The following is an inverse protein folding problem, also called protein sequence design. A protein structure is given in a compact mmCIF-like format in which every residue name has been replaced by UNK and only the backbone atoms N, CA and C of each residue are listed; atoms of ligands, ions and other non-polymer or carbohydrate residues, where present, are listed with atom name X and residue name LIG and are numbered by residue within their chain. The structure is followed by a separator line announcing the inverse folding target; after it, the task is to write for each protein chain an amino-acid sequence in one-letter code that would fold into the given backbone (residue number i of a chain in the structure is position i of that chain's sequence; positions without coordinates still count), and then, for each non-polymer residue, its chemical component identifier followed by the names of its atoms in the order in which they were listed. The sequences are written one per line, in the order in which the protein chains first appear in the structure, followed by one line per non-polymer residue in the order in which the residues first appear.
data_IF_371810951368
#
_entry.id   IF_371810951368
#
_cell.length_a   1.000
_cell.length_b   1.000
_cell.length_c   1.000
_cell.angle_alpha   90.00
_cell.angle_beta   90.00
_cell.angle_gamma   90.00
#
_symmetry.space_group_name_H-M   'P 1'
#
loop_
_entity.id
_entity.type
_entity.pdbx_description
1 polymer ?
#
# COMPACT_ATOMS: atom_id res chain seq x y z
N UNK A 1 0.86 13.76 6.84
CA UNK A 1 0.74 13.10 5.14
C UNK A 1 -0.57 13.53 4.80
N UNK A 2 -1.04 14.17 3.74
CA UNK A 2 -2.09 14.76 3.01
C UNK A 2 -1.60 13.63 1.90
N UNK A 3 -2.94 13.01 1.73
CA UNK A 3 -3.32 12.34 -0.01
C UNK A 3 -3.92 13.66 -0.76
N UNK A 4 -4.05 13.32 -2.09
CA UNK A 4 -4.56 13.61 -3.51
C UNK A 4 -6.34 13.36 -3.06
N UNK A 5 -6.70 14.33 -3.73
CA UNK A 5 -8.59 13.98 -3.08
C UNK A 5 -8.73 12.58 -4.26
N UNK A 6 -7.85 12.09 -5.11
CA UNK A 6 -8.38 11.27 -5.46
C UNK A 6 -7.73 9.41 -4.65
N UNK A 7 -7.04 9.71 -4.01
CA UNK A 7 -6.38 8.90 -3.11
C UNK A 7 -7.27 9.07 -2.01
N UNK A 8 -7.73 9.78 -1.26
CA UNK A 8 -8.43 9.53 -0.46
C UNK A 8 -10.04 9.44 -1.11
N UNK A 9 -10.33 9.34 -2.24
CA UNK A 9 -11.87 8.86 -2.37
C UNK A 9 -11.69 7.80 -2.81
N UNK A 10 -10.40 7.08 -3.08
CA UNK A 10 -10.31 5.44 -3.02
C UNK A 10 -10.35 4.95 -1.53
N UNK A 11 -9.34 5.50 -0.85
CA UNK A 11 -9.47 4.91 0.68
C UNK A 11 -10.47 4.78 1.27
N UNK A 12 -11.92 5.82 1.17
CA UNK A 12 -13.01 5.71 1.80
C UNK A 12 -13.48 4.44 1.02
N UNK A 13 -13.50 3.86 0.16
CA UNK A 13 -13.74 2.68 -0.27
C UNK A 13 -13.43 1.32 0.77
N UNK A 14 -12.08 1.27 1.30
CA UNK A 14 -11.62 0.07 1.89
C UNK A 14 -12.35 0.34 3.29
N UNK A 15 -12.66 -0.82 3.28
CA UNK A 15 -13.57 -1.48 4.68
C UNK A 15 -12.85 -1.86 5.78
N UNK A 16 -13.34 -0.79 6.71
CA UNK A 16 -12.16 -0.60 8.14
C UNK A 16 -11.75 -2.21 8.58
N UNK A 17 -10.61 -2.18 8.86
CA UNK A 17 -10.00 -3.68 9.54
C UNK A 17 -9.70 -4.93 8.20
N UNK A 18 -9.89 -4.07 7.07
CA UNK A 18 -9.51 -5.38 6.00
C UNK A 18 -8.22 -5.48 5.99
N UNK A 19 -7.61 -6.94 5.54
CA UNK A 19 -6.57 -6.74 4.96
C UNK A 19 -6.26 -5.99 3.33
N UNK A 20 -5.24 -5.57 2.97
CA UNK A 20 -5.79 -4.40 1.53
C UNK A 20 -4.13 -4.91 0.31
N UNK A 21 -4.62 -5.36 -0.55
CA UNK A 21 -4.21 -5.05 -1.69
C UNK A 21 -3.66 -3.83 -2.97
N UNK A 22 -2.52 -2.99 -2.44
CA UNK A 22 -2.78 -1.96 -3.12
C UNK A 22 -1.60 -2.34 -4.79
N UNK A 23 -2.68 -2.33 -5.47
CA UNK A 23 -1.93 -2.60 -6.96
C UNK A 23 -1.31 -1.26 -7.70
N UNK A 24 -0.17 -1.34 -8.17
CA UNK A 24 0.12 -0.58 -8.76
C UNK A 24 0.24 0.91 -7.87
N UNK A 25 1.40 0.37 -6.89
CA UNK A 25 1.33 1.35 -5.03
C UNK A 25 2.15 2.51 -5.55
N UNK A 26 3.04 2.90 -6.31
CA UNK A 26 3.70 4.03 -7.06
C UNK A 26 4.11 4.53 -5.97
N UNK A 27 4.20 5.36 -5.33
CA UNK A 27 5.11 5.71 -3.83
C UNK A 27 4.54 5.39 -2.62
N UNK A 28 3.31 4.56 -2.57
CA UNK A 28 2.74 3.84 -1.44
C UNK A 28 2.14 4.71 -0.45
N UNK A 29 1.46 6.02 -0.80
CA UNK A 29 1.15 6.76 0.24
C UNK A 29 -0.22 6.48 0.20
N UNK A 30 -0.72 5.57 -0.46
CA UNK A 30 -2.19 5.25 0.11
C UNK A 30 -2.04 4.16 1.10
N UNK A 31 -1.52 3.30 1.17
CA UNK A 31 -0.53 1.41 1.59
C UNK A 31 -0.50 2.95 3.05
N UNK A 32 0.71 3.74 3.24
CA UNK A 32 0.72 4.19 4.62
C UNK A 32 -0.52 4.59 4.92
N UNK A 33 -0.84 5.92 4.15
CA UNK A 33 -2.07 6.37 5.06
C UNK A 33 -3.40 5.12 5.66
N UNK A 34 -3.83 4.16 5.33
CA UNK A 34 -4.52 2.89 5.39
C UNK A 34 -3.73 2.70 6.96
N UNK A 35 -2.57 2.33 6.76
CA UNK A 35 -2.28 1.49 8.04
C UNK A 35 -2.16 2.37 9.07
N UNK A 36 -1.50 3.61 9.12
CA UNK A 36 -0.85 4.92 9.85
C UNK A 36 -2.55 5.51 10.13
N UNK A 37 -3.69 5.10 9.54
CA UNK A 37 -5.04 5.86 10.60
C UNK A 37 -5.85 4.29 10.67
N UNK A 38 -5.41 3.15 10.83
CA UNK A 38 -6.17 1.97 11.68
C UNK A 38 -7.32 1.62 10.60
N UNK A 39 -7.03 2.13 9.04
CA UNK A 39 -8.24 1.57 8.46
C UNK A 39 -7.74 0.16 7.41
N UNK A 40 -6.59 -0.03 7.48
CA UNK A 40 -6.24 -1.81 7.64
C UNK A 40 -5.26 -2.19 8.32
N UNK A 41 -5.06 -3.10 8.89
CA UNK A 41 -4.43 -3.72 9.69
C UNK A 41 -2.96 -4.20 9.01
N UNK A 42 -2.80 -4.38 7.72
CA UNK A 42 -1.65 -5.09 6.63
C UNK A 42 -1.88 -4.42 5.55
N UNK A 43 -0.48 -3.92 4.42
CA UNK A 43 -1.28 -3.69 3.32
C UNK A 43 -0.07 -4.23 2.64
N UNK A 44 -0.41 -5.24 1.12
CA UNK A 44 0.50 -5.82 0.39
C UNK A 44 0.57 -4.40 -0.47
N UNK A 45 1.90 -3.69 -1.12
CA UNK A 45 2.31 -3.10 -1.66
C UNK A 45 3.01 -2.99 -2.90
N UNK A 46 2.06 -3.22 -4.20
CA UNK A 46 2.07 -3.83 -5.31
C UNK A 46 3.00 -3.44 -6.62
N UNK A 47 3.72 -2.95 -7.13
CA UNK A 47 3.80 -2.85 -7.98
C UNK A 47 4.67 -3.45 -9.37
N UNK A 48 4.75 -3.15 -10.70
CA UNK A 48 5.55 -3.98 -11.90
C UNK A 48 7.18 -3.62 -11.48
N UNK A 49 7.03 -1.95 -11.54
CA UNK A 49 8.59 -1.34 -11.94
C UNK A 49 9.45 -1.36 -10.35
N UNK A 50 10.74 -1.51 -10.87
CA UNK A 50 11.44 -1.18 -9.82
C UNK A 50 11.45 -0.13 -9.54
N UNK A 51 11.55 1.40 -10.10
CA UNK A 51 11.75 2.14 -9.52
C UNK A 51 11.10 2.70 -8.51
N UNK A 52 9.43 2.59 -8.82
CA UNK A 52 8.25 2.48 -7.87
C UNK A 52 8.64 2.23 -6.61
N UNK A 53 8.99 0.80 -6.75
CA UNK A 53 8.84 -0.01 -5.55
C UNK A 53 9.84 0.65 -4.84
N UNK A 54 11.02 0.76 -5.08
CA UNK A 54 12.42 1.49 -4.25
C UNK A 54 11.90 3.57 -3.67
N UNK A 55 11.20 3.95 -3.78
CA UNK A 55 10.35 4.94 -3.70
C UNK A 55 9.68 4.80 -2.21
N UNK A 56 8.53 3.51 -2.73
CA UNK A 56 8.06 3.14 -1.85
C UNK A 56 8.65 2.20 -0.54
N UNK A 57 9.25 1.66 -0.91
CA UNK A 57 10.37 1.14 0.56
C UNK A 57 10.66 2.46 1.26
N UNK A 58 11.62 3.50 0.74
CA UNK A 58 11.86 3.92 1.28
C UNK A 58 10.70 5.39 1.95
N UNK A 59 9.71 5.56 1.37
CA UNK A 59 8.58 6.16 2.09
C UNK A 59 8.07 5.60 3.41
N UNK A 60 8.01 4.01 3.04
CA UNK A 60 7.54 3.18 4.21
C UNK A 60 8.28 3.25 5.26
N UNK A 61 9.88 3.29 5.25
CA UNK A 61 10.18 3.66 6.15
C UNK A 61 10.54 5.11 7.17
N UNK A 62 10.89 5.67 6.20
CA UNK A 62 10.32 6.78 6.81
C UNK A 62 9.18 7.02 7.43
N UNK A 63 7.98 6.70 7.53
CA UNK A 63 6.74 6.84 8.18
C UNK A 63 6.68 5.49 8.89
N UNK A 64 7.64 4.88 9.25
CA UNK A 64 7.74 3.78 10.41
C UNK A 64 6.80 2.95 10.18
N UNK A 65 6.23 2.68 9.02
CA UNK A 65 5.12 1.63 8.42
C UNK A 65 6.18 -0.21 8.14
N UNK A 66 7.02 -0.20 8.15
CA UNK A 66 7.53 -1.31 7.69
C UNK A 66 6.86 -2.77 8.13
N UNK A 67 6.24 -2.75 9.21
CA UNK A 67 6.10 -4.00 9.94
C UNK A 67 4.79 -4.37 9.43
N UNK A 68 4.03 -3.30 8.77
CA UNK A 68 2.44 -2.93 8.27
C UNK A 68 2.53 -3.18 7.08
N UNK A 69 3.73 -2.55 6.09
CA UNK A 69 3.13 -3.23 4.38
C UNK A 69 4.11 -3.74 4.32
N UNK A 70 3.85 -5.20 3.64
CA UNK A 70 5.02 -5.37 2.62
C UNK A 70 5.10 -5.22 1.20
N UNK A 71 5.94 -4.98 0.97
CA UNK A 71 6.44 -4.06 -0.92
C UNK A 71 6.41 -5.31 -1.19
N UNK A 72 5.81 -5.67 -2.60
CA UNK A 72 5.61 -6.96 -3.58
C UNK A 72 6.16 -6.29 -5.01
N UNK A 73 7.18 -7.10 -5.87
CA UNK A 73 7.15 -6.91 -7.06
C UNK A 73 6.45 -7.72 -7.91
N UNK A 74 5.17 -7.10 -8.41
CA UNK A 74 4.10 -7.98 -9.29
C UNK A 74 3.29 -7.45 -10.08
N UNK A 75 3.14 -7.66 -11.13
CA UNK A 75 1.94 -8.07 -12.66
C UNK A 75 0.83 -8.17 -11.53
N UNK A 76 0.33 -7.11 -11.42
CA UNK A 76 -1.09 -7.27 -10.84
C UNK A 76 -1.26 -8.59 -9.60
N UNK A 77 -1.91 -9.31 -9.78
CA UNK A 77 -2.30 -10.37 -8.88
C UNK A 77 -1.44 -11.76 -9.26
N UNK A 78 -0.41 -12.00 -10.36
CA UNK A 78 0.06 -12.63 -10.06
C UNK A 78 1.18 -13.44 -9.15
N UNK A 79 1.53 -12.86 -8.30
CA UNK A 79 2.83 -12.86 -7.45
C UNK A 79 1.93 -13.29 -5.78
N UNK A 80 0.71 -13.01 -6.17
CA UNK A 80 0.05 -13.38 -4.57
C UNK A 80 -0.82 -14.44 -4.10
N UNK A 81 0.07 -14.54 -3.23
CA UNK A 81 -0.84 -16.14 -2.78
C UNK A 81 -2.42 -16.04 -2.27
N UNK A 82 -2.94 -17.47 -3.10
CA UNK A 82 -4.34 -17.41 -3.14
C UNK A 82 -5.16 -16.67 -1.33
N UNK A 83 -3.89 -17.16 -0.27
CA UNK A 83 -5.19 -16.71 0.40
C UNK A 83 -4.83 -15.31 1.07
N UNK A 84 -4.69 -14.68 0.25
CA UNK A 84 -5.17 -12.96 0.29
C UNK A 84 -6.78 -12.58 0.28
#
# INVERSE_FOLDING_TARGET
MQLSKRLECAASFVKKGSVVADIGCDHAYMSIYLVKNNISPFVYAADINDGPLEIAKNNINLYGQSTSIQVIKSDGLKNFDHSI
#
